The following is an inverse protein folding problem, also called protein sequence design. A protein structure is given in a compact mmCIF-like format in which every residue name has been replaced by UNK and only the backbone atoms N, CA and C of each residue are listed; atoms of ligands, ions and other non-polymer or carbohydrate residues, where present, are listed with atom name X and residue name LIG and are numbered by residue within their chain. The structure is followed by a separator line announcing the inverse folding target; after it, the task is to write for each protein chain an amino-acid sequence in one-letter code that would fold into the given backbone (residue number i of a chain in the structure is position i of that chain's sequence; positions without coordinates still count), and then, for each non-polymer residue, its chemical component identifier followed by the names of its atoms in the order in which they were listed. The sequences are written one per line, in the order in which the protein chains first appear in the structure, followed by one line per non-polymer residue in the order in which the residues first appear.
data_IF_522953535783
#
_entry.id   IF_522953535783
#
_cell.length_a   1.000
_cell.length_b   1.000
_cell.length_c   1.000
_cell.angle_alpha   90.00
_cell.angle_beta   90.00
_cell.angle_gamma   90.00
#
_symmetry.space_group_name_H-M   'P 1'
#
loop_
_entity.id
_entity.type
_entity.pdbx_description
1 polymer ?
#
# COMPACT_ATOMS: atom_id res chain seq x y z
N UNK A 1 -12.98 -13.15 6.30
CA UNK A 1 -11.07 -12.98 5.63
C UNK A 1 -10.17 -13.18 6.80
N UNK A 2 -9.68 -14.59 6.81
CA UNK A 2 -8.62 -14.06 8.04
C UNK A 2 -7.51 -13.54 8.49
N UNK A 3 -7.03 -13.03 9.21
CA UNK A 3 -5.92 -12.47 9.91
C UNK A 3 -4.64 -12.37 8.80
N UNK A 4 -4.40 -13.80 9.08
CA UNK A 4 -3.21 -14.63 8.31
C UNK A 4 -3.52 -14.19 6.50
N UNK A 5 -4.57 -13.72 6.13
CA UNK A 5 -4.78 -13.70 4.62
C UNK A 5 -4.29 -12.16 4.67
N UNK A 6 -4.90 -11.25 5.70
CA UNK A 6 -4.42 -9.96 5.46
C UNK A 6 -3.02 -9.73 5.96
N UNK A 7 -2.55 -10.09 6.26
CA UNK A 7 -0.92 -10.15 6.78
C UNK A 7 -0.61 -10.65 5.89
N UNK A 8 -0.58 -11.42 4.60
CA UNK A 8 0.11 -11.80 3.99
C UNK A 8 -0.09 -10.83 2.83
N UNK A 9 -1.21 -10.36 2.70
CA UNK A 9 -1.21 -9.06 1.41
C UNK A 9 -0.41 -8.05 2.19
N UNK A 10 -0.56 -7.17 3.18
CA UNK A 10 0.52 -6.69 3.71
C UNK A 10 2.03 -6.52 3.56
N UNK A 11 2.43 -7.81 3.73
CA UNK A 11 3.71 -8.37 3.86
C UNK A 11 4.15 -8.04 2.42
N UNK A 12 3.18 -8.67 1.64
CA UNK A 12 3.31 -8.46 -0.19
C UNK A 12 3.65 -6.59 -0.46
N UNK A 13 2.63 -5.86 -0.01
CA UNK A 13 2.91 -4.65 0.15
C UNK A 13 3.96 -3.94 0.11
N UNK A 14 4.75 -4.42 1.27
CA UNK A 14 6.00 -4.57 1.93
C UNK A 14 6.98 -4.31 0.87
N UNK A 15 6.71 -4.84 0.07
CA UNK A 15 7.94 -4.92 -1.35
C UNK A 15 7.51 -3.99 -2.37
N UNK A 16 6.52 -3.24 -1.97
CA UNK A 16 5.89 -1.97 -2.86
C UNK A 16 6.71 -0.59 -2.66
N UNK A 17 8.14 0.20 -3.19
CA UNK A 17 8.49 0.69 -2.42
C UNK A 17 8.16 2.62 -3.32
N UNK A 18 7.99 3.61 -2.73
CA UNK A 18 7.74 4.35 -3.22
C UNK A 18 9.17 5.34 -3.96
N UNK A 19 9.35 4.94 -5.05
CA UNK A 19 10.65 5.68 -5.91
C UNK A 19 11.26 6.73 -5.31
N UNK A 20 10.08 8.23 -5.00
CA UNK A 20 10.63 9.26 -4.62
C UNK A 20 11.52 9.22 -3.33
N UNK A 21 10.68 8.27 -2.35
CA UNK A 21 10.86 8.47 -1.03
C UNK A 21 11.86 7.35 -0.57
N UNK A 22 11.81 5.67 -1.71
CA UNK A 22 12.79 4.73 -0.67
C UNK A 22 12.05 3.96 0.03
N UNK A 23 10.82 4.03 0.68
CA UNK A 23 10.35 3.86 1.50
C UNK A 23 9.27 2.73 0.87
N UNK A 24 8.85 1.65 1.76
CA UNK A 24 7.50 0.71 1.14
C UNK A 24 6.25 1.51 1.43
N UNK A 25 5.69 1.60 0.73
CA UNK A 25 4.04 2.32 1.16
C UNK A 25 3.16 2.08 2.44
N UNK A 26 3.47 0.35 3.05
CA UNK A 26 2.88 0.48 4.11
C UNK A 26 3.45 1.16 5.21
N UNK A 27 5.03 0.62 5.48
CA UNK A 27 5.65 2.02 6.57
C UNK A 27 5.77 3.53 6.44
N UNK A 28 5.23 3.90 4.96
CA UNK A 28 4.62 5.17 4.97
C UNK A 28 3.40 5.71 5.25
N UNK A 29 2.73 4.52 5.69
CA UNK A 29 1.13 5.03 6.29
C UNK A 29 0.54 5.48 4.84
N UNK A 30 0.97 4.86 3.56
CA UNK A 30 -0.72 5.03 2.49
C UNK A 30 -1.00 4.16 2.17
N UNK A 31 -1.09 3.31 2.65
CA UNK A 31 -1.96 1.68 3.13
C UNK A 31 -3.24 1.82 3.75
N UNK A 32 -4.53 2.38 3.85
CA UNK A 32 -5.31 2.41 4.66
C UNK A 32 -6.39 0.87 5.24
N UNK A 33 -6.67 0.49 4.12
CA UNK A 33 -6.89 -0.83 4.17
C UNK A 33 -6.44 -1.62 3.19
N UNK A 34 -6.59 -2.89 3.69
CA UNK A 34 -6.91 -3.88 2.41
C UNK A 34 -7.33 -5.43 2.95
N UNK A 35 -8.16 -5.91 1.79
CA UNK A 35 -9.30 -6.70 1.91
C UNK A 35 -9.74 -7.67 0.91
N UNK A 36 -10.07 -8.96 1.23
CA UNK A 36 -9.92 -10.04 0.00
C UNK A 36 -11.34 -10.30 -0.29
N UNK A 37 -12.20 -10.26 -1.03
CA UNK A 37 -13.28 -10.80 -1.29
C UNK A 37 -13.41 -11.93 -1.46
N UNK A 38 -14.74 -13.09 -1.68
CA UNK A 38 -14.60 -14.16 -1.67
C UNK A 38 -14.03 -14.48 -3.11
N UNK A 39 -14.43 -14.15 -4.12
CA UNK A 39 -13.81 -14.15 -5.32
C UNK A 39 -12.45 -13.94 -5.63
N UNK A 40 -11.99 -14.16 -4.91
CA UNK A 40 -10.20 -13.80 -4.77
C UNK A 40 -9.79 -12.32 -5.23
N UNK A 41 -10.72 -11.41 -5.01
CA UNK A 41 -10.52 -10.29 -5.66
C UNK A 41 -9.69 -9.04 -4.18
N UNK A 42 -8.67 -8.68 -4.54
CA UNK A 42 -7.74 -7.93 -3.67
C UNK A 42 -8.46 -6.80 -3.50
N UNK A 43 -8.97 -5.85 -2.65
CA UNK A 43 -8.88 -4.27 -2.69
C UNK A 43 -8.64 -3.73 -1.86
N UNK A 44 -7.67 -2.92 -1.80
CA UNK A 44 -6.56 -2.06 -1.46
C UNK A 44 -6.97 -0.59 -1.29
N UNK A 45 -7.38 -0.05 0.03
CA UNK A 45 -7.81 1.41 -0.08
C UNK A 45 -6.73 2.02 0.11
N UNK A 46 -6.30 2.86 -0.33
CA UNK A 46 -5.02 3.86 -0.29
C UNK A 46 -5.37 5.12 -0.31
N UNK A 47 -4.09 5.72 -0.17
CA UNK A 47 -3.42 6.99 -0.36
C UNK A 47 -2.31 7.37 -0.58
N UNK A 48 -1.68 8.81 -1.68
CA UNK A 48 -0.83 9.00 -2.01
C UNK A 48 -0.19 10.63 -1.03
N UNK A 49 0.95 10.57 -0.98
CA UNK A 49 1.69 11.70 -0.46
C UNK A 49 1.17 13.29 -1.16
N UNK A 50 0.84 13.14 -2.54
CA UNK A 50 0.09 14.33 -3.31
C UNK A 50 -0.80 14.26 -4.47
N UNK A 51 -1.43 14.88 -4.23
CA UNK A 51 -2.64 14.91 -5.58
C UNK A 51 -2.08 14.81 -6.78
N UNK A 52 -0.72 15.38 -7.00
CA UNK A 52 0.31 15.71 -8.51
C UNK A 52 0.93 14.50 -8.24
N UNK A 53 1.29 13.46 -7.67
CA UNK A 53 2.27 12.01 -7.39
C UNK A 53 2.65 11.36 -9.07
N UNK A 54 3.31 11.95 -9.82
CA UNK A 54 3.68 11.34 -11.23
C UNK A 54 3.76 9.41 -10.65
N UNK A 55 4.08 9.51 -9.59
CA UNK A 55 4.49 8.12 -9.51
C UNK A 55 3.10 7.10 -9.06
N UNK A 56 2.27 7.59 -8.75
CA UNK A 56 1.26 7.06 -8.66
C UNK A 56 0.85 5.78 -9.35
N UNK A 57 0.36 5.77 -10.64
CA UNK A 57 0.14 4.82 -11.81
C UNK A 57 1.14 3.79 -11.99
N UNK A 58 2.44 3.81 -11.08
CA UNK A 58 3.42 3.22 -11.17
C UNK A 58 3.53 1.87 -9.79
N UNK A 59 3.32 3.03 -8.66
CA UNK A 59 2.83 2.20 -7.44
C UNK A 59 1.57 1.27 -7.66
N UNK A 60 0.41 1.58 -8.52
CA UNK A 60 -0.43 0.84 -8.33
C UNK A 60 0.11 -0.55 -9.10
N UNK A 61 0.51 -0.35 -10.40
CA UNK A 61 1.24 -1.41 -10.82
C UNK A 61 1.87 -2.47 -10.37
N UNK A 62 2.73 -1.69 -9.19
CA UNK A 62 3.61 -2.64 -8.63
C UNK A 62 2.82 -3.07 -7.64
N UNK A 63 1.39 -2.96 -6.85
CA UNK A 63 0.50 -2.84 -5.77
C UNK A 63 0.27 -4.44 -6.16
N UNK A 64 -0.05 -4.24 -7.58
CA UNK A 64 -1.37 -5.48 -8.52
C UNK A 64 -0.25 -6.58 -8.91
N UNK A 65 0.88 -6.53 -9.39
CA UNK A 65 2.18 -7.11 -9.51
C UNK A 65 2.51 -7.95 -8.35
N UNK A 66 2.87 -7.49 -7.32
CA UNK A 66 2.91 -8.24 -5.67
C UNK A 66 2.08 -8.65 -5.33
N UNK A 67 0.83 -8.28 -5.56
CA UNK A 67 -0.70 -9.14 -4.43
C UNK A 67 -0.80 -10.48 -5.64
N UNK A 68 -0.86 -9.95 -7.09
CA UNK A 68 -1.00 -11.25 -8.01
C UNK A 68 0.07 -12.44 -7.51
N UNK A 69 1.17 -12.23 -7.02
CA UNK A 69 2.04 -13.39 -7.04
C UNK A 69 0.97 -14.13 -5.30
N UNK A 70 0.63 -13.90 -4.82
CA UNK A 70 0.21 -14.96 -3.85
C UNK A 70 -0.87 -15.94 -4.16
N UNK A 71 -1.12 -16.73 -4.35
CA UNK A 71 -2.11 -17.91 -5.20
C UNK A 71 -3.45 -17.73 -4.58
N UNK A 72 -4.11 -16.74 -3.23
CA UNK A 72 -5.27 -16.54 -3.28
C UNK A 72 -6.11 -15.57 -3.77
N UNK A 73 -4.71 -14.60 -4.37
CA UNK A 73 -5.54 -13.55 -5.33
C UNK A 73 -5.59 -13.37 -6.81
N UNK A 74 -6.66 -13.53 -6.87
CA UNK A 74 -7.07 -13.66 -8.25
C UNK A 74 -7.31 -12.63 -9.12
N UNK A 75 -7.62 -11.11 -8.60
CA UNK A 75 -7.29 -9.88 -9.44
C UNK A 75 -7.51 -8.99 -7.77
N UNK A 76 -6.87 -7.77 -8.06
CA UNK A 76 -6.77 -6.41 -7.71
C UNK A 76 -6.75 -4.81 -7.77
N UNK A 77 -7.73 -4.40 -7.39
CA UNK A 77 -8.53 -2.91 -7.37
C UNK A 77 -8.10 -2.23 -6.15
N UNK A 78 -7.59 -0.95 -6.27
CA UNK A 78 -6.67 -0.11 -5.92
C UNK A 78 -7.90 1.03 -6.09
N UNK A 79 -7.73 1.32 -4.46
CA UNK A 79 -8.58 2.33 -4.50
C UNK A 79 -7.81 3.49 -4.03
N UNK A 80 -7.56 4.83 -4.77
CA UNK A 80 -7.30 6.06 -4.07
C UNK A 80 -7.93 6.48 -3.35
N UNK A 81 -7.92 7.00 -2.57
CA UNK A 81 -8.68 8.28 -1.60
C UNK A 81 -7.91 9.63 -0.95
N UNK A 82 -8.59 10.62 -0.95
CA UNK A 82 -8.05 11.43 -0.28
C UNK A 82 -8.35 12.00 0.97
N UNK A 83 -9.44 11.41 1.57
CA UNK A 83 -9.49 11.53 2.89
C UNK A 83 -9.67 10.79 3.95
N UNK A 84 -8.62 10.17 4.64
CA UNK A 84 -8.31 11.22 5.49
C UNK A 84 -7.18 11.69 4.85
N UNK A 85 -6.81 12.82 4.70
CA UNK A 85 -5.30 13.58 3.71
C UNK A 85 -3.80 12.43 4.85
N UNK A 86 -3.06 12.30 3.84
CA UNK A 86 -1.90 11.84 4.08
C UNK A 86 -0.60 12.95 4.98
N UNK A 87 0.00 12.24 6.19
CA UNK A 87 0.35 13.55 6.80
C UNK A 87 1.55 12.44 7.32
N UNK A 88 2.40 13.55 8.04
CA UNK A 88 3.80 12.57 8.27
C UNK A 88 3.63 11.62 9.66
N UNK A 89 2.72 12.36 10.83
CA UNK A 89 2.14 11.10 11.62
C UNK A 89 2.03 9.45 10.96
N UNK A 90 1.26 9.65 9.41
CA UNK A 90 0.81 8.04 8.99
C UNK A 90 2.03 7.07 8.87
N UNK A 91 3.34 7.72 9.29
CA UNK A 91 4.69 7.02 8.83
C UNK A 91 5.01 5.90 10.10
N UNK A 92 4.95 4.96 9.74
CA UNK A 92 5.84 4.12 11.44
C UNK A 92 7.11 4.59 11.45
N UNK A 93 7.52 4.39 12.72
CA UNK A 93 8.99 4.75 13.30
C UNK A 93 10.14 4.50 12.21
N UNK A 94 9.82 3.44 11.47
CA UNK A 94 10.69 3.35 10.55
C UNK A 94 11.17 3.82 10.22
N UNK A 95 9.87 4.51 9.08
CA UNK A 95 9.91 4.79 7.76
C UNK A 95 10.35 6.91 8.36
N UNK A 96 10.11 7.09 9.92
CA UNK A 96 10.35 7.85 10.01
C UNK A 96 12.22 8.57 10.18
N UNK A 97 12.51 7.61 10.49
CA UNK A 97 13.83 7.65 10.68
C UNK A 97 14.81 7.36 9.53
N UNK A 98 14.36 6.55 8.48
CA UNK A 98 14.75 6.25 7.15
C UNK A 98 15.09 7.92 6.24
N UNK A 99 13.66 8.47 7.00
CA UNK A 99 13.72 9.62 5.86
C UNK A 99 14.34 10.90 6.56
N UNK A 100 14.66 10.88 7.96
CA UNK A 100 15.17 12.17 8.78
C UNK A 100 14.17 12.64 9.43
N UNK A 101 12.92 12.53 9.15
CA UNK A 101 11.55 12.88 9.91
C UNK A 101 11.47 12.67 11.66
N UNK A 102 11.37 13.79 12.27
CA UNK A 102 10.77 13.71 13.83
C UNK A 102 10.05 13.40 14.41
#
# INVERSE_FOLDING_TARGET
MSNDMKESMMGALENVVDPELGVDIVNLGLVYDAELDEEGKAIITMTLTSMGCPMGPQIVANIKQELMELPEVKDVDVNIVWNPPWSRDNMSRYAKMALGVR
#
